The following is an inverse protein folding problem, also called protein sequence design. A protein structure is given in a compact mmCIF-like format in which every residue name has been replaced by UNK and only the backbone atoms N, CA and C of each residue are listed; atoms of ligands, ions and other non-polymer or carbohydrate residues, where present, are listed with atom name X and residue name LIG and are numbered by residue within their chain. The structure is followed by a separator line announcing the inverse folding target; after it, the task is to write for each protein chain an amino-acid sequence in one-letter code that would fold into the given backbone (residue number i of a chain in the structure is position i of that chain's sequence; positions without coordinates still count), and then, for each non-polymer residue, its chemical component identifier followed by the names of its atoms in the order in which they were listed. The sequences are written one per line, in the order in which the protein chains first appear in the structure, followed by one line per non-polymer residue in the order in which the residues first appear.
data_IF_809771620684
#
_entry.id   IF_809771620684
#
_cell.length_a   1.000
_cell.length_b   1.000
_cell.length_c   1.000
_cell.angle_alpha   90.00
_cell.angle_beta   90.00
_cell.angle_gamma   90.00
#
_symmetry.space_group_name_H-M   'P 1'
#
loop_
_entity.id
_entity.type
_entity.pdbx_description
1 polymer ?
#
# COMPACT_ATOMS: atom_id res chain seq x y z
N UNK A 1 9.59 -20.25 -3.50
CA UNK A 1 8.28 -20.12 -2.82
C UNK A 1 7.41 -21.58 -4.10
N UNK A 2 7.77 -22.63 -4.23
CA UNK A 2 7.34 -22.86 -5.38
C UNK A 2 6.81 -24.53 -4.24
N UNK A 3 6.75 -24.24 -3.05
CA UNK A 3 6.11 -25.55 -2.44
C UNK A 3 6.53 -26.54 -2.81
N UNK A 4 7.86 -27.23 -3.00
CA UNK A 4 7.94 -28.44 -3.67
C UNK A 4 7.34 -29.05 -5.18
N UNK A 5 6.86 -28.11 -5.79
CA UNK A 5 6.32 -28.24 -7.37
C UNK A 5 7.39 -27.97 -8.20
N UNK A 6 8.71 -27.03 -7.71
CA UNK A 6 9.24 -26.20 -8.84
C UNK A 6 9.90 -27.71 -9.60
N UNK A 7 10.09 -28.85 -9.56
CA UNK A 7 10.47 -29.99 -10.46
C UNK A 7 9.28 -30.23 -11.68
N UNK A 8 8.41 -30.10 -11.03
CA UNK A 8 7.38 -30.65 -12.35
C UNK A 8 7.24 -29.30 -13.09
N UNK A 9 7.20 -28.16 -12.80
CA UNK A 9 6.72 -26.94 -13.58
C UNK A 9 7.99 -26.76 -14.36
N UNK A 10 9.23 -27.28 -13.70
CA UNK A 10 9.96 -27.05 -14.83
C UNK A 10 10.44 -27.63 -15.69
N UNK A 11 9.74 -29.20 -15.77
CA UNK A 11 9.66 -30.44 -16.49
C UNK A 11 8.49 -30.14 -17.59
N UNK A 12 8.00 -28.61 -17.60
CA UNK A 12 6.97 -28.35 -18.31
C UNK A 12 7.07 -26.81 -18.65
N UNK A 13 7.89 -26.94 -18.58
CA UNK A 13 8.38 -25.08 -19.09
C UNK A 13 7.82 -25.06 -20.68
N UNK A 14 8.18 -25.87 -21.33
CA UNK A 14 7.72 -25.88 -22.80
C UNK A 14 6.12 -25.51 -23.05
N UNK A 15 4.80 -25.62 -21.64
CA UNK A 15 3.45 -25.71 -21.98
C UNK A 15 3.23 -24.79 -20.93
N UNK A 16 4.09 -23.72 -19.97
CA UNK A 16 3.52 -23.18 -19.26
C UNK A 16 3.59 -21.67 -19.90
N UNK A 17 2.76 -21.09 -19.60
CA UNK A 17 2.41 -19.82 -19.86
C UNK A 17 2.20 -18.45 -18.51
N UNK A 18 2.80 -17.69 -18.27
CA UNK A 18 2.24 -16.77 -17.30
C UNK A 18 1.56 -15.65 -17.81
N UNK A 19 0.23 -15.34 -16.88
CA UNK A 19 -0.64 -14.14 -17.83
C UNK A 19 -0.51 -13.25 -15.97
N UNK A 20 0.33 -11.61 -16.59
CA UNK A 20 -0.08 -11.00 -15.11
C UNK A 20 -1.69 -9.96 -14.89
N UNK A 21 -1.82 -10.30 -13.90
CA UNK A 21 -3.04 -9.39 -14.01
C UNK A 21 -3.12 -8.20 -14.14
N UNK A 22 -4.76 -7.85 -14.49
CA UNK A 22 -4.73 -6.23 -14.91
C UNK A 22 -5.72 -5.79 -13.87
N UNK A 23 -5.84 -4.07 -13.72
CA UNK A 23 -6.69 -4.27 -13.13
C UNK A 23 -7.87 -3.11 -14.05
N UNK A 24 -9.26 -3.25 -13.14
CA UNK A 24 -10.65 -2.62 -13.75
C UNK A 24 -10.28 -0.84 -13.45
N UNK A 25 -9.86 -0.11 -14.76
CA UNK A 25 -9.89 0.93 -14.83
C UNK A 25 -10.95 1.84 -14.66
N UNK A 26 -12.16 1.30 -14.76
CA UNK A 26 -13.16 1.83 -14.35
C UNK A 26 -13.57 1.99 -12.72
N UNK A 27 -13.85 0.90 -12.43
CA UNK A 27 -13.40 0.64 -10.89
C UNK A 27 -12.52 1.38 -9.80
N UNK A 28 -11.16 1.33 -10.80
CA UNK A 28 -10.24 2.15 -10.12
C UNK A 28 -9.36 3.46 -10.89
N UNK A 29 -10.45 4.71 -10.30
CA UNK A 29 -10.07 5.41 -11.72
C UNK A 29 -10.62 7.14 -10.63
N UNK A 30 -9.62 7.64 -10.62
CA UNK A 30 -9.44 8.75 -9.34
C UNK A 30 -10.30 10.12 -10.20
N UNK A 31 -10.73 10.19 -11.62
CA UNK A 31 -11.73 10.85 -12.09
C UNK A 31 -12.89 10.89 -12.10
N UNK A 32 -13.37 9.10 -11.23
CA UNK A 32 -14.71 9.33 -11.27
C UNK A 32 -15.17 8.49 -9.80
N UNK A 33 -14.17 8.07 -9.23
CA UNK A 33 -14.09 7.72 -7.80
C UNK A 33 -15.01 8.04 -6.60
N UNK A 34 -16.10 7.43 -6.36
CA UNK A 34 -17.16 8.01 -5.09
C UNK A 34 -16.58 8.24 -4.02
N UNK A 35 -15.44 7.35 -3.77
CA UNK A 35 -14.88 7.56 -2.20
C UNK A 35 -14.06 8.70 -1.89
N UNK A 36 -13.47 8.97 -2.78
CA UNK A 36 -12.37 10.48 -2.40
C UNK A 36 -12.97 11.49 -2.99
N UNK A 37 -12.19 12.47 -2.15
CA UNK A 37 -13.47 13.92 -1.90
C UNK A 37 -13.14 14.83 -3.03
N UNK A 38 -11.88 14.79 -3.80
CA UNK A 38 -11.79 15.27 -4.94
C UNK A 38 -11.39 14.28 -6.13
N UNK A 39 -11.96 14.34 -7.26
CA UNK A 39 -11.37 14.17 -8.12
C UNK A 39 -10.18 14.38 -9.20
N UNK A 40 -9.62 13.87 -9.70
CA UNK A 40 -7.75 14.39 -10.24
C UNK A 40 -7.81 12.96 -11.25
N UNK A 41 -6.82 14.05 -12.62
CA UNK A 41 -6.11 13.14 -13.33
C UNK A 41 -4.82 13.08 -13.08
N UNK A 42 -4.05 12.62 -14.37
CA UNK A 42 -2.94 12.90 -14.47
C UNK A 42 -2.50 14.18 -15.14
N UNK A 43 -3.26 14.73 -15.90
CA UNK A 43 -3.53 16.17 -16.48
C UNK A 43 -3.33 16.91 -15.71
N UNK A 44 -4.46 16.69 -14.52
CA UNK A 44 -4.81 17.81 -13.38
C UNK A 44 -4.64 16.84 -12.13
N UNK A 45 -3.79 17.43 -11.19
CA UNK A 45 -3.33 16.57 -10.88
C UNK A 45 -3.55 17.45 -8.73
N UNK A 46 -3.40 18.12 -9.31
CA UNK A 46 -3.82 19.16 -8.11
C UNK A 46 -4.83 18.55 -6.83
N UNK A 47 -5.94 18.02 -7.27
CA UNK A 47 -7.16 17.34 -6.44
C UNK A 47 -6.31 16.10 -5.40
N UNK A 48 -5.06 16.01 -5.52
CA UNK A 48 -4.70 14.85 -4.45
C UNK A 48 -3.93 15.16 -3.31
N UNK A 49 -3.63 16.76 -3.81
CA UNK A 49 -3.21 17.46 -2.19
C UNK A 49 -4.60 17.67 -1.15
N UNK A 50 -5.51 17.81 -1.61
CA UNK A 50 -7.19 18.17 -1.71
C UNK A 50 -7.51 16.20 -0.74
N UNK A 51 -7.37 15.54 -1.09
CA UNK A 51 -8.01 14.47 -0.96
C UNK A 51 -6.74 13.85 0.37
N UNK A 52 -5.34 14.44 0.29
CA UNK A 52 -4.39 14.32 1.18
C UNK A 52 -5.02 14.72 2.54
N UNK A 53 -4.73 16.10 2.64
CA UNK A 53 -5.49 17.09 3.76
C UNK A 53 -7.14 16.14 4.20
N UNK A 54 -7.66 15.66 3.44
CA UNK A 54 -9.38 14.98 3.66
C UNK A 54 -9.02 13.80 4.69
N UNK A 55 -7.76 13.01 4.22
CA UNK A 55 -7.34 11.78 4.83
C UNK A 55 -6.47 12.18 5.96
N UNK A 56 -5.76 13.18 6.33
CA UNK A 56 -5.05 13.63 7.44
C UNK A 56 -6.41 14.09 8.53
N UNK A 57 -6.82 14.62 8.20
CA UNK A 57 -8.52 15.07 9.06
C UNK A 57 -9.08 13.83 9.46
N UNK A 58 -9.69 13.40 8.51
CA UNK A 58 -10.33 11.66 8.42
C UNK A 58 -9.77 11.05 10.02
N UNK A 59 -8.59 10.83 9.48
CA UNK A 59 -7.35 9.97 10.45
C UNK A 59 -7.27 9.92 11.79
N UNK A 60 -7.40 11.80 12.24
CA UNK A 60 -6.13 12.51 13.38
C UNK A 60 -4.87 12.45 12.97
N UNK A 61 -4.26 13.02 11.70
CA UNK A 61 -3.24 12.98 11.28
C UNK A 61 -3.15 14.77 11.05
N UNK A 62 -1.89 15.38 11.77
CA UNK A 62 -1.82 16.63 11.68
C UNK A 62 -1.71 16.87 10.05
N UNK A 63 -2.56 18.13 9.92
CA UNK A 63 -2.95 18.51 8.63
C UNK A 63 -1.40 19.30 8.03
N UNK A 64 -0.64 18.26 7.26
CA UNK A 64 0.79 19.34 7.05
C UNK A 64 1.24 18.41 5.62
N UNK A 65 1.79 19.56 5.21
CA UNK A 65 2.54 18.95 3.80
C UNK A 65 3.84 18.22 3.86
N UNK A 66 3.87 17.04 4.51
CA UNK A 66 4.95 16.17 4.54
C UNK A 66 4.75 15.27 3.51
N UNK A 67 5.68 14.06 2.93
CA UNK A 67 5.47 12.90 2.55
C UNK A 67 4.40 12.21 3.53
N UNK A 68 3.54 11.35 2.95
CA UNK A 68 2.18 10.19 3.60
C UNK A 68 2.78 8.87 2.90
N UNK A 69 3.41 8.34 3.69
CA UNK A 69 3.76 6.73 3.01
C UNK A 69 2.41 6.34 3.79
N UNK A 70 1.85 4.89 2.92
CA UNK A 70 1.01 4.14 3.33
C UNK A 70 1.42 2.82 2.71
N UNK A 71 0.73 2.36 3.88
CA UNK A 71 0.41 0.53 3.66
C UNK A 71 -0.98 -0.10 4.00
N UNK A 72 -1.30 -0.77 2.62
CA UNK A 72 -2.73 -1.53 2.84
C UNK A 72 -2.02 -3.45 2.32
N UNK A 73 -2.59 -3.94 3.39
CA UNK A 73 -1.88 -4.93 3.29
C UNK A 73 -2.42 -6.43 4.40
N UNK A 74 -2.67 -6.97 4.16
CA UNK A 74 -2.82 -8.29 4.82
C UNK A 74 -1.41 -8.57 6.22
N UNK A 75 -1.49 -8.19 7.05
CA UNK A 75 -0.33 -8.30 8.40
C UNK A 75 -0.09 -9.74 8.54
N UNK A 76 0.83 -9.79 7.72
CA UNK A 76 1.65 -11.25 7.87
C UNK A 76 3.00 -11.57 7.19
N UNK A 77 3.62 -12.46 7.56
CA UNK A 77 5.09 -12.39 7.44
C UNK A 77 5.16 -12.16 5.95
N UNK A 78 4.54 -13.35 5.11
CA UNK A 78 4.49 -13.07 3.62
C UNK A 78 4.91 -11.64 3.01
N UNK A 79 4.24 -10.45 3.75
CA UNK A 79 4.04 -9.51 3.45
C UNK A 79 5.15 -8.39 3.73
N UNK A 80 6.10 -8.76 4.47
CA UNK A 80 7.10 -7.95 5.03
C UNK A 80 7.35 -7.42 6.12
N UNK A 81 6.07 -7.74 6.87
CA UNK A 81 5.92 -6.66 8.08
C UNK A 81 6.97 -6.87 9.04
N UNK A 82 7.55 -8.32 9.64
CA UNK A 82 8.89 -8.21 9.66
C UNK A 82 10.04 -7.91 9.33
N UNK A 83 10.40 -7.34 8.30
CA UNK A 83 11.25 -6.48 7.52
C UNK A 83 11.00 -4.91 7.55
N UNK A 84 9.86 -4.83 7.37
CA UNK A 84 9.63 -3.12 8.00
C UNK A 84 9.54 -2.66 9.66
N UNK A 85 9.27 -3.65 10.60
CA UNK A 85 8.85 -3.65 11.77
C UNK A 85 10.24 -2.74 12.31
N UNK A 86 11.24 -3.54 12.29
CA UNK A 86 12.67 -2.89 12.74
C UNK A 86 13.39 -1.52 12.32
N UNK A 87 12.45 -1.09 11.34
CA UNK A 87 12.69 0.22 10.47
C UNK A 87 11.60 1.55 10.80
N UNK A 88 10.86 1.20 11.52
CA UNK A 88 9.41 1.73 11.75
C UNK A 88 10.05 3.20 12.45
N UNK A 89 11.06 2.95 13.26
CA UNK A 89 11.20 4.03 14.74
C UNK A 89 11.91 5.16 13.69
N UNK A 90 12.59 4.63 12.94
CA UNK A 90 14.10 4.90 12.02
C UNK A 90 13.25 5.79 10.93
N UNK A 91 12.93 5.49 10.14
CA UNK A 91 11.75 5.86 9.23
C UNK A 91 10.51 7.30 9.73
N UNK A 92 9.97 7.20 11.19
CA UNK A 92 9.61 8.00 12.11
C UNK A 92 10.33 9.31 12.72
N UNK A 93 11.62 9.19 12.33
CA UNK A 93 12.56 10.31 12.78
C UNK A 93 13.05 11.37 11.80
N UNK A 94 12.31 10.73 10.45
CA UNK A 94 11.94 11.95 9.46
C UNK A 94 10.60 12.81 9.48
N UNK A 95 10.51 13.62 9.13
CA UNK A 95 9.42 14.33 8.98
C UNK A 95 8.19 13.85 7.77
N UNK A 96 7.87 12.39 8.17
CA UNK A 96 7.03 11.62 7.45
C UNK A 96 5.78 11.79 7.91
N UNK A 97 4.25 11.08 7.61
CA UNK A 97 3.69 10.25 8.18
C UNK A 97 3.03 8.90 8.01
N UNK A 98 2.57 8.14 8.24
CA UNK A 98 2.88 6.88 8.15
C UNK A 98 1.24 6.50 8.06
N UNK A 99 0.21 5.71 7.29
CA UNK A 99 -0.42 5.26 7.13
C UNK A 99 -0.72 3.80 6.98
N UNK A 100 -1.33 2.93 8.16
CA UNK A 100 -1.73 1.44 7.39
C UNK A 100 -3.61 1.20 7.55
N UNK A 101 -3.55 0.63 6.60
CA UNK A 101 -4.73 -0.65 6.68
C UNK A 101 -4.65 -1.80 6.06
N UNK A 102 -4.77 -2.36 7.20
CA UNK A 102 -5.30 -3.51 6.91
C UNK A 102 -5.31 -4.95 8.66
N UNK A 103 -5.19 -5.83 8.37
CA UNK A 103 -5.91 -7.17 9.51
C UNK A 103 -4.60 -8.16 9.56
N UNK A 104 -4.05 -9.01 10.59
CA UNK A 104 -3.78 -9.89 10.33
C UNK A 104 -3.18 -10.85 11.76
N UNK A 105 -2.06 -10.50 12.34
CA UNK A 105 -1.26 -11.27 13.12
C UNK A 105 -1.52 -11.19 14.21
N UNK A 106 -1.32 -11.04 15.07
CA UNK A 106 -2.00 -10.29 16.55
C UNK A 106 -0.43 -9.21 17.12
N UNK A 107 0.55 -9.79 16.75
CA UNK A 107 1.70 -9.27 17.03
C UNK A 107 2.14 -8.02 15.91
N UNK A 108 1.98 -8.25 14.68
CA UNK A 108 1.93 -7.01 13.93
C UNK A 108 0.87 -6.42 14.52
N UNK A 109 -0.57 -6.42 14.51
CA UNK A 109 -1.34 -5.38 14.91
C UNK A 109 -1.07 -4.54 15.75
N UNK A 110 -0.09 -5.05 17.74
CA UNK A 110 0.24 -4.61 18.79
C UNK A 110 1.35 -3.65 17.69
N UNK A 111 2.27 -3.95 16.91
CA UNK A 111 3.13 -3.34 16.65
C UNK A 111 2.57 -2.38 15.72
N UNK A 112 2.05 -1.75 15.39
CA UNK A 112 1.19 -1.22 14.55
C UNK A 112 0.67 -0.26 15.38
N UNK A 113 -0.36 -0.67 16.24
CA UNK A 113 -0.69 0.47 17.67
C UNK A 113 0.05 1.14 18.34
N UNK A 114 0.75 0.33 18.73
CA UNK A 114 2.02 0.44 19.36
C UNK A 114 2.76 1.89 18.82
N UNK A 115 3.05 1.63 17.88
CA UNK A 115 3.80 3.23 16.51
C UNK A 115 2.86 4.44 16.72
N UNK A 116 1.28 4.21 16.25
CA UNK A 116 0.41 5.03 16.57
C UNK A 116 0.34 6.01 17.87
N UNK A 117 1.07 5.10 18.80
CA UNK A 117 0.62 5.11 20.18
C UNK A 117 2.24 5.96 20.71
N UNK A 118 3.18 5.96 19.99
CA UNK A 118 4.27 6.57 19.74
C UNK A 118 4.09 7.95 18.96
N UNK A 119 3.79 7.91 18.00
CA UNK A 119 3.61 9.33 17.25
C UNK A 119 2.43 9.57 16.69
N UNK A 120 1.61 10.38 17.93
CA UNK A 120 0.22 10.76 17.75
C UNK A 120 0.14 11.81 16.64
N UNK A 121 -0.86 12.16 15.65
CA UNK A 121 -0.85 12.86 14.82
C UNK A 121 -0.11 12.76 13.79
N UNK A 122 1.00 11.70 13.79
CA UNK A 122 1.89 10.85 12.73
C UNK A 122 1.70 9.93 11.96
N UNK A 123 1.29 8.95 12.93
CA UNK A 123 0.72 7.61 12.51
C UNK A 123 -0.75 7.03 12.37
N UNK A 124 -1.61 6.84 11.95
CA UNK A 124 -2.73 6.16 11.76
C UNK A 124 -2.54 4.81 10.95
N UNK A 125 -2.83 3.48 12.46
CA UNK A 125 -2.74 2.22 12.12
C UNK A 125 -4.17 1.92 12.02
N UNK A 126 -5.31 1.51 10.99
CA UNK A 126 -6.20 0.57 10.93
C UNK A 126 -6.25 -0.37 10.64
N UNK A 127 -6.60 -0.96 11.76
CA UNK A 127 -6.74 -2.34 12.20
C UNK A 127 -8.33 -3.21 11.44
N UNK A 128 -8.44 -2.62 10.42
CA UNK A 128 -9.84 -3.25 9.53
C UNK A 128 -9.50 -3.68 8.19
N UNK A 129 -11.00 -3.82 7.74
CA UNK A 129 -10.80 -3.78 6.13
C UNK A 129 -12.22 -2.94 5.84
N UNK A 130 -11.45 -1.56 4.68
CA UNK A 130 -12.76 -0.55 4.39
C UNK A 130 -12.07 -0.45 2.82
N UNK A 131 -12.88 -0.74 2.14
CA UNK A 131 -12.55 -0.51 0.31
C UNK A 131 -12.47 1.16 0.05
N UNK A 132 -13.56 1.34 1.06
CA UNK A 132 -13.87 3.09 0.71
C UNK A 132 -12.33 4.05 1.45
N UNK A 133 -11.96 3.31 2.74
CA UNK A 133 -10.34 4.09 2.86
C UNK A 133 -9.69 3.65 2.10
N UNK A 134 -9.59 2.41 2.01
CA UNK A 134 -8.57 2.21 0.69
C UNK A 134 -8.44 3.22 -0.71
N UNK A 135 -9.02 3.07 -1.05
CA UNK A 135 -9.96 4.43 -2.26
C UNK A 135 -8.94 5.53 -1.99
N UNK A 136 -9.10 6.13 -0.69
CA UNK A 136 -8.93 7.76 -0.24
C UNK A 136 -7.19 7.21 0.14
N UNK A 137 -7.22 6.30 0.78
CA UNK A 137 -5.48 6.20 1.00
C UNK A 137 -4.83 6.14 -0.27
N UNK A 138 -5.07 5.43 -1.51
CA UNK A 138 -4.37 5.44 -2.56
C UNK A 138 -4.45 6.86 -3.41
N UNK A 139 -5.70 7.28 -3.21
CA UNK A 139 -5.80 8.71 -3.75
C UNK A 139 -5.02 9.83 -3.16
N UNK A 140 -4.67 9.68 -1.70
CA UNK A 140 -3.38 10.86 -0.73
C UNK A 140 -2.46 10.65 -0.55
N UNK A 141 -1.76 9.40 -0.48
CA UNK A 141 -0.24 8.90 -0.47
C UNK A 141 0.38 9.50 -1.24
N UNK A 142 1.59 9.66 -1.21
CA UNK A 142 2.58 10.35 -1.56
C UNK A 142 3.38 8.71 -2.10
N UNK A 143 3.41 7.44 -0.97
CA UNK A 143 4.25 6.71 -1.40
C UNK A 143 3.43 5.53 -1.25
N UNK A 144 3.72 4.26 -1.57
CA UNK A 144 3.12 2.91 -1.03
C UNK A 144 3.95 1.78 -0.45
N UNK A 145 4.25 1.55 0.36
CA UNK A 145 5.45 0.48 0.89
C UNK A 145 4.51 -1.11 0.29
N UNK A 146 5.42 -1.81 -0.08
CA UNK A 146 5.01 -3.26 -0.49
C UNK A 146 6.58 -3.98 -0.06
N UNK A 147 6.95 -4.34 0.96
CA UNK A 147 8.35 -5.07 1.23
C UNK A 147 8.01 -6.52 1.20
N UNK A 148 7.16 -7.28 0.72
CA UNK A 148 6.58 -8.54 0.66
C UNK A 148 7.76 -9.16 0.10
N UNK A 149 7.69 -10.42 1.47
CA UNK A 149 9.63 -11.28 0.63
C UNK A 149 8.76 -12.11 -0.60
N UNK A 150 7.53 -12.25 -1.12
CA UNK A 150 7.10 -12.99 -1.95
C UNK A 150 5.03 -12.48 -2.52
N UNK A 151 5.73 -12.49 -3.84
CA UNK A 151 4.15 -11.66 -4.23
C UNK A 151 4.27 -12.40 -5.77
N UNK A 152 3.10 -13.32 -5.96
CA UNK A 152 2.96 -13.84 -7.09
C UNK A 152 2.39 -12.66 -8.33
N UNK A 153 1.85 -11.74 -7.99
CA UNK A 153 1.72 -10.92 -8.92
C UNK A 153 1.11 -9.04 -8.47
N UNK A 154 0.65 -9.29 -7.01
CA UNK A 154 0.16 -7.94 -6.49
C UNK A 154 -0.32 -7.18 -7.23
N UNK A 155 -1.94 -6.47 -6.73
CA UNK A 155 -2.87 -5.62 -7.01
C UNK A 155 -2.28 -3.78 -6.27
N UNK A 156 -2.08 -4.22 -5.06
CA UNK A 156 -1.67 -2.70 -4.57
C UNK A 156 -0.84 -1.18 -5.17
N UNK A 157 0.18 -2.49 -6.09
CA UNK A 157 1.47 -1.21 -6.37
C UNK A 157 0.47 -0.40 -8.24
N UNK A 158 -0.24 -1.51 -8.64
CA UNK A 158 -1.08 -0.84 -9.84
C UNK A 158 -2.48 -0.10 -9.51
N UNK A 159 -2.56 -0.43 -8.52
CA UNK A 159 -3.84 0.43 -7.77
C UNK A 159 -2.95 1.97 -7.39
N UNK A 160 -1.60 2.09 -6.69
CA UNK A 160 -0.90 3.21 -5.98
C UNK A 160 -0.26 4.30 -7.35
N UNK A 161 -0.01 3.31 -8.48
CA UNK A 161 0.16 3.61 -9.77
C UNK A 161 -0.46 4.69 -10.55
N UNK A 162 -1.93 4.27 -10.40
CA UNK A 162 -3.29 4.64 -11.11
C UNK A 162 -3.39 5.83 -10.40
N UNK A 163 -3.85 6.06 -8.94
CA UNK A 163 -3.55 6.79 -8.51
C UNK A 163 -2.42 8.07 -8.17
N UNK A 164 -1.43 7.75 -8.69
CA UNK A 164 -0.17 8.58 -8.88
C UNK A 164 0.58 9.06 -7.41
N UNK A 165 -0.16 7.72 -6.53
CA UNK A 165 1.11 7.05 -5.68
C UNK A 165 2.21 6.30 -6.01
N UNK A 166 3.70 6.46 -5.38
CA UNK A 166 4.21 5.98 -6.12
C UNK A 166 4.54 4.79 -5.30
N UNK A 167 4.81 3.45 -5.67
CA UNK A 167 5.20 2.47 -4.97
C UNK A 167 6.30 1.99 -4.74
N UNK A 168 7.10 2.15 -3.25
CA UNK A 168 8.00 1.49 -2.82
C UNK A 168 7.96 -0.16 -2.78
N UNK A 169 8.95 -0.87 -3.64
CA UNK A 169 8.77 -2.57 -3.58
C UNK A 169 9.83 -2.75 -3.39
N UNK A 170 9.87 -4.76 -3.15
CA UNK A 170 10.78 -5.60 -3.11
C UNK A 170 11.17 -6.23 -4.43
N UNK A 171 11.99 -6.13 -5.08
CA UNK A 171 12.07 -6.97 -6.61
C UNK A 171 11.85 -8.39 -6.43
N UNK A 172 10.72 -8.48 -5.94
CA UNK A 172 10.58 -9.90 -6.11
C UNK A 172 8.96 -10.41 -7.01
N UNK A 173 8.86 -11.57 -7.79
CA UNK A 173 7.61 -12.29 -7.85
C UNK A 173 6.85 -10.97 -9.24
N UNK A 174 5.96 -10.85 -9.34
CA UNK A 174 4.71 -10.03 -10.11
C UNK A 174 5.50 -8.36 -9.50
N UNK A 175 5.58 -8.36 -8.44
CA UNK A 175 6.17 -6.82 -8.46
C UNK A 175 7.65 -6.59 -8.99
N UNK A 176 8.21 -6.89 -9.43
CA UNK A 176 9.76 -6.79 -10.47
C UNK A 176 9.13 -7.03 -11.81
N UNK A 177 7.78 -7.52 -12.32
CA UNK A 177 7.50 -7.60 -13.24
C UNK A 177 6.32 -6.04 -13.74
N UNK A 178 6.25 -5.65 -12.84
CA UNK A 178 4.41 -4.73 -12.85
C UNK A 178 5.52 -3.02 -12.63
N UNK A 179 6.68 -2.80 -11.89
CA UNK A 179 7.60 -2.05 -11.66
C UNK A 179 8.52 -1.44 -12.05
#
# INVERSE_FOLDING_TARGET
YGYGMDGILRSRSDCLCGILNGIDFTANNPETDGFIVKHFSAAHPEGKAENKYALQKRLGLEEREVPLIAMITRLADQKGVDILAPVLDEMMRRDVQFVLLGTGEPSYEYTFRSLQSRYPGRVSANIFFDEALAQQIYASADLFLMPSKFEPCGLGQMFSLRFGTVPIARKTGGLADTI
#
